data_IF_948622333402
#
_entry.id   IF_948622333402
#
_cell.length_a   1.000
_cell.length_b   1.000
_cell.length_c   1.000
_cell.angle_alpha   90.00
_cell.angle_beta   90.00
_cell.angle_gamma   90.00
#
_symmetry.space_group_name_H-M   'P 1'
#
loop_
_entity.id
_entity.type
_entity.pdbx_description
1 polymer ?
#
# COMPACT_ATOMS: atom_id res chain seq x y z
N UNK A 1 -1.29 39.57 -42.45
CA UNK A 1 -0.66 38.67 -41.25
C UNK A 1 1.05 38.70 -41.60
N UNK A 2 1.40 39.69 -40.18
CA UNK A 2 2.96 40.33 -40.46
C UNK A 2 3.84 39.11 -39.94
N UNK A 3 4.98 38.56 -40.60
CA UNK A 3 5.79 37.41 -39.82
C UNK A 3 5.98 37.62 -38.14
N UNK A 4 5.80 38.19 -37.76
CA UNK A 4 5.44 38.83 -35.99
C UNK A 4 4.32 37.95 -36.27
N UNK A 5 3.17 38.32 -36.45
CA UNK A 5 2.21 37.32 -36.11
C UNK A 5 1.77 35.74 -36.07
N UNK A 6 2.50 35.00 -37.21
CA UNK A 6 2.90 33.69 -37.35
C UNK A 6 3.47 33.68 -36.38
N UNK A 7 4.85 34.07 -35.73
CA UNK A 7 5.72 33.54 -35.07
C UNK A 7 5.35 33.49 -33.32
N UNK A 8 3.94 34.30 -32.74
CA UNK A 8 3.25 34.53 -32.03
C UNK A 8 2.22 33.21 -32.30
N UNK A 9 1.74 32.91 -33.48
CA UNK A 9 0.50 31.67 -33.22
C UNK A 9 1.59 30.66 -32.96
N UNK A 10 3.07 30.31 -34.09
CA UNK A 10 3.49 28.93 -33.61
C UNK A 10 3.94 28.77 -31.86
N UNK A 11 4.77 29.94 -31.02
CA UNK A 11 4.82 30.05 -29.89
C UNK A 11 2.96 29.94 -29.19
N UNK A 12 2.08 30.22 -29.43
CA UNK A 12 1.00 29.75 -28.89
C UNK A 12 0.60 28.29 -29.17
N UNK A 13 1.31 27.59 -30.67
CA UNK A 13 0.70 26.02 -30.53
C UNK A 13 1.74 25.75 -29.48
N UNK A 14 2.94 25.92 -29.11
CA UNK A 14 4.03 25.02 -28.50
C UNK A 14 3.38 25.63 -27.25
N UNK A 15 3.22 26.48 -26.25
CA UNK A 15 2.87 26.82 -24.98
C UNK A 15 1.40 25.98 -24.98
N UNK A 16 0.81 25.62 -26.02
CA UNK A 16 -0.42 24.66 -25.55
C UNK A 16 -0.02 22.82 -25.97
N UNK A 17 0.99 22.73 -26.60
CA UNK A 17 1.66 21.46 -26.16
C UNK A 17 2.60 20.85 -25.06
N UNK A 18 3.25 22.71 -24.98
CA UNK A 18 3.20 22.41 -23.25
C UNK A 18 2.26 21.79 -22.37
N UNK A 19 1.10 22.72 -22.62
CA UNK A 19 -0.08 22.69 -21.31
C UNK A 19 -0.27 21.31 -21.55
N UNK A 20 -0.64 20.60 -22.62
CA UNK A 20 -0.97 18.90 -22.77
C UNK A 20 0.20 17.95 -21.88
N UNK A 21 1.36 18.48 -22.27
CA UNK A 21 2.56 17.77 -21.11
C UNK A 21 2.20 17.30 -20.13
N UNK A 22 2.25 19.04 -19.43
CA UNK A 22 2.31 19.43 -17.86
C UNK A 22 0.56 18.58 -17.13
N UNK A 23 -0.54 18.61 -18.11
CA UNK A 23 -1.73 17.77 -17.67
C UNK A 23 -1.60 16.50 -17.83
N UNK A 24 -1.14 16.20 -19.30
CA UNK A 24 -0.82 14.67 -18.72
C UNK A 24 0.24 14.15 -17.87
N UNK A 25 1.76 14.75 -17.87
CA UNK A 25 2.12 14.71 -16.58
C UNK A 25 1.33 14.31 -15.47
N UNK A 26 0.86 15.26 -14.69
CA UNK A 26 0.13 15.06 -13.66
C UNK A 26 -0.76 14.02 -13.26
N UNK A 27 -1.34 13.48 -14.39
CA UNK A 27 -2.70 12.75 -14.41
C UNK A 27 -1.36 11.52 -14.25
N UNK A 28 -0.50 10.96 -15.51
CA UNK A 28 0.23 9.78 -15.54
C UNK A 28 0.91 9.42 -14.20
N UNK A 29 1.28 10.46 -13.41
CA UNK A 29 2.22 10.25 -12.25
C UNK A 29 1.67 9.93 -11.39
N UNK A 30 0.24 10.32 -11.28
CA UNK A 30 -0.57 10.12 -9.55
C UNK A 30 -1.51 8.61 -10.18
N UNK A 31 -1.85 8.60 -11.26
CA UNK A 31 -2.39 7.24 -11.30
C UNK A 31 -1.09 5.84 -11.76
N UNK A 32 0.21 5.69 -12.13
CA UNK A 32 0.69 5.30 -12.18
C UNK A 32 0.75 3.82 -11.37
N UNK A 33 0.96 3.01 -11.84
CA UNK A 33 0.61 1.67 -10.92
C UNK A 33 2.26 1.34 -10.32
N UNK A 34 2.04 1.69 -8.72
CA UNK A 34 3.24 1.54 -8.25
C UNK A 34 4.03 0.19 -7.74
N UNK A 35 2.76 -0.66 -7.88
CA UNK A 35 3.60 -2.15 -7.44
C UNK A 35 4.21 -2.42 -8.85
N UNK A 36 4.13 -1.81 -10.19
CA UNK A 36 4.44 -2.45 -11.27
C UNK A 36 5.85 -1.74 -11.69
N UNK A 37 5.77 -0.83 -11.26
CA UNK A 37 7.38 0.39 -11.29
C UNK A 37 8.00 -0.16 -10.48
N UNK A 38 7.57 -0.56 -9.74
CA UNK A 38 8.38 -1.78 -8.21
C UNK A 38 9.45 -2.73 -9.39
N UNK A 39 8.66 -3.95 -9.77
CA UNK A 39 8.61 -4.96 -10.24
C UNK A 39 9.73 -4.33 -11.43
N UNK A 40 9.10 -3.82 -11.95
CA UNK A 40 10.30 -3.53 -13.29
C UNK A 40 11.86 -2.58 -13.14
N UNK A 41 11.51 -1.60 -11.68
CA UNK A 41 12.69 -1.12 -11.40
C UNK A 41 13.77 -2.23 -10.86
N UNK A 42 12.81 -3.56 -10.01
CA UNK A 42 13.96 -4.40 -9.71
C UNK A 42 14.72 -5.18 -11.26
N UNK A 43 13.50 -5.52 -12.01
CA UNK A 43 14.25 -5.98 -13.65
C UNK A 43 15.05 -5.11 -14.22
N UNK A 44 15.84 -4.15 -13.19
CA UNK A 44 16.55 -3.26 -14.26
C UNK A 44 16.15 -1.95 -15.10
N UNK A 45 15.18 -2.00 -14.91
CA UNK A 45 14.53 -0.53 -15.73
C UNK A 45 14.43 0.49 -14.65
N UNK A 46 15.74 1.77 -15.71
CA UNK A 46 16.45 2.87 -15.12
C UNK A 46 14.99 3.75 -15.33
N UNK A 47 14.48 4.02 -15.84
CA UNK A 47 13.44 4.75 -16.20
C UNK A 47 12.70 4.59 -14.66
N UNK A 48 12.01 3.16 -14.36
CA UNK A 48 10.95 2.80 -13.74
C UNK A 48 11.26 3.48 -12.64
N UNK A 49 12.77 2.98 -11.83
CA UNK A 49 13.40 3.44 -10.80
C UNK A 49 13.23 5.38 -10.63
N UNK A 50 12.91 5.84 -11.96
CA UNK A 50 13.21 7.42 -12.10
C UNK A 50 11.41 7.68 -11.62
N UNK A 51 10.55 6.67 -11.88
CA UNK A 51 8.95 7.23 -11.86
C UNK A 51 9.31 7.03 -10.36
N UNK A 52 9.50 5.71 -9.69
CA UNK A 52 9.61 5.69 -8.29
C UNK A 52 10.22 6.86 -7.59
N UNK A 53 11.10 7.43 -7.86
CA UNK A 53 11.89 8.17 -7.02
C UNK A 53 11.28 9.77 -7.27
N UNK A 54 10.43 10.27 -8.71
CA UNK A 54 9.41 11.02 -8.70
C UNK A 54 8.38 11.05 -7.90
N UNK A 55 7.72 10.11 -8.01
CA UNK A 55 6.31 9.91 -7.13
C UNK A 55 6.36 9.52 -5.40
N UNK A 56 7.94 9.44 -4.93
CA UNK A 56 7.96 9.42 -3.71
C UNK A 56 7.96 10.22 -2.81
N UNK A 57 8.40 12.16 -3.23
CA UNK A 57 7.47 13.16 -2.99
C UNK A 57 6.45 13.96 -4.12
N UNK A 58 5.34 12.90 -3.68
CA UNK A 58 4.21 13.39 -4.48
C UNK A 58 3.80 14.95 -4.27
N UNK A 59 4.18 15.73 -3.30
CA UNK A 59 3.57 17.06 -3.17
C UNK A 59 4.69 17.84 -3.85
N UNK A 60 5.93 17.70 -3.66
CA UNK A 60 6.65 18.10 -4.42
C UNK A 60 6.56 18.22 -5.98
N UNK A 61 6.51 16.45 -6.38
CA UNK A 61 6.10 16.87 -7.77
C UNK A 61 5.29 17.43 -8.43
N UNK A 62 4.04 17.55 -7.80
CA UNK A 62 2.46 18.05 -7.99
C UNK A 62 2.54 19.60 -8.24
N UNK A 63 3.52 20.35 -6.91
CA UNK A 63 4.10 21.69 -6.87
C UNK A 63 4.65 22.13 -8.22
N UNK A 64 5.44 21.40 -8.85
CA UNK A 64 6.41 21.51 -9.51
C UNK A 64 6.05 21.31 -11.12
N UNK A 65 5.12 20.18 -11.34
CA UNK A 65 4.01 20.04 -12.99
C UNK A 65 2.82 21.35 -12.71
N UNK A 66 2.31 21.84 -11.28
CA UNK A 66 1.35 22.75 -11.25
C UNK A 66 1.58 24.04 -11.58
N UNK A 67 2.88 24.37 -11.26
CA UNK A 67 4.38 25.86 -10.90
C UNK A 67 3.78 25.68 -12.72
N UNK A 68 4.72 24.83 -13.41
CA UNK A 68 4.75 24.73 -14.77
C UNK A 68 3.50 25.09 -15.72
N UNK A 69 2.10 24.46 -15.49
CA UNK A 69 1.47 24.16 -15.89
C UNK A 69 0.51 26.08 -15.92
N UNK A 70 0.94 26.36 -14.97
CA UNK A 70 0.32 27.67 -14.85
C UNK A 70 0.80 28.91 -15.12
N UNK A 71 2.12 28.86 -15.53
CA UNK A 71 3.37 29.04 -15.85
C UNK A 71 2.90 29.28 -17.87
N UNK A 72 2.63 28.13 -18.36
CA UNK A 72 2.35 27.83 -19.53
C UNK A 72 1.34 28.74 -19.87
N UNK A 73 -0.12 28.41 -19.11
CA UNK A 73 -1.84 28.80 -19.05
C UNK A 73 -1.94 30.35 -19.16
N UNK A 74 -0.84 30.60 -18.03
CA UNK A 74 -0.83 32.20 -17.91
C UNK A 74 -0.24 33.26 -19.07
N UNK A 75 1.32 32.19 -19.72
CA UNK A 75 1.42 32.83 -21.28
C UNK A 75 0.79 32.85 -22.36
N UNK A 76 -0.02 31.68 -22.08
CA UNK A 76 -0.87 31.27 -23.72
C UNK A 76 -2.17 32.11 -23.44
N UNK A 77 -2.63 32.59 -22.20
CA UNK A 77 -3.66 33.71 -22.19
C UNK A 77 -3.28 34.94 -22.46
N UNK A 78 -2.03 35.26 -21.94
CA UNK A 78 -1.38 36.89 -22.17
C UNK A 78 -1.45 37.20 -23.79
N UNK A 79 -0.66 36.13 -24.45
CA UNK A 79 -0.11 35.93 -25.73
C UNK A 79 -1.09 36.12 -26.84
N UNK A 80 -2.66 35.43 -26.66
CA UNK A 80 -4.22 35.18 -27.30
C UNK A 80 -4.58 36.64 -27.04
N UNK A 81 -4.37 37.29 -25.84
CA UNK A 81 -5.25 38.37 -25.60
C UNK A 81 -4.46 39.46 -26.77
N UNK A 82 -3.35 39.63 -26.29
CA UNK A 82 -2.49 40.63 -26.84
C UNK A 82 -2.61 40.41 -28.84
N UNK A 83 -2.52 39.05 -29.53
CA UNK A 83 -2.58 39.17 -30.41
C UNK A 83 -4.07 39.33 -30.92
N UNK A 84 -5.02 38.97 -29.85
CA UNK A 84 -6.26 39.28 -30.54
C UNK A 84 -6.75 40.59 -30.60
N UNK A 85 -6.33 41.74 -29.59
CA UNK A 85 -6.30 43.12 -29.83
C UNK A 85 -5.55 43.64 -30.92
N UNK A 86 -4.94 43.18 -31.30
CA UNK A 86 -3.89 43.57 -32.24
C UNK A 86 -4.41 43.08 -34.13
N UNK A 87 -5.38 41.77 -33.93
CA UNK A 87 -5.95 41.34 -35.25
C UNK A 87 -7.41 42.31 -35.24
N UNK A 88 -8.04 42.35 -34.12
CA UNK A 88 -9.59 42.36 -33.99
C UNK A 88 -10.20 43.56 -33.58
N UNK A 89 -8.98 44.47 -32.78
CA UNK A 89 -9.39 45.09 -31.62
C UNK A 89 -10.08 44.47 -30.28
N UNK A 90 -10.69 45.59 -29.28
CA UNK A 90 -10.94 45.41 -27.95
C UNK A 90 -12.12 44.36 -27.71
N UNK A 91 -12.69 44.83 -29.29
CA UNK A 91 -14.14 43.32 -28.96
C UNK A 91 -13.88 42.58 -29.16
N UNK A 92 -12.35 41.60 -30.27
CA UNK A 92 -12.43 40.92 -30.68
C UNK A 92 -11.38 39.90 -29.40
N UNK A 93 -10.86 40.54 -28.78
CA UNK A 93 -10.14 40.21 -27.58
C UNK A 93 -11.17 39.16 -26.56
N UNK A 94 -11.73 39.48 -26.31
CA UNK A 94 -12.95 38.65 -25.27
C UNK A 94 -13.56 37.52 -26.29
N UNK A 95 -13.75 37.91 -27.62
CA UNK A 95 -14.44 36.43 -28.34
C UNK A 95 -12.82 35.57 -28.30
N UNK A 96 -11.87 35.81 -28.62
CA UNK A 96 -10.65 35.07 -29.35
C UNK A 96 -9.81 34.36 -27.91
N UNK A 97 -10.41 35.05 -26.37
CA UNK A 97 -9.87 34.60 -25.22
C UNK A 97 -11.01 33.30 -25.23
N UNK A 98 -12.19 33.22 -25.03
CA UNK A 98 -13.67 32.21 -25.00
C UNK A 98 -13.07 31.06 -25.73
N UNK A 99 -12.55 31.20 -27.56
CA UNK A 99 -12.17 30.24 -28.18
C UNK A 99 -10.79 29.58 -27.79
N UNK A 100 -9.80 30.40 -27.09
CA UNK A 100 -8.56 29.69 -26.76
C UNK A 100 -9.01 28.93 -25.59
N UNK A 101 -9.67 29.51 -24.65
CA UNK A 101 -9.51 28.83 -23.20
C UNK A 101 -10.46 27.56 -23.55
N UNK A 102 -11.20 26.86 -25.03
CA UNK A 102 -12.07 26.21 -25.48
C UNK A 102 -11.01 25.04 -25.74
N UNK A 103 -10.13 26.01 -26.35
CA UNK A 103 -8.87 24.62 -27.37
C UNK A 103 -7.92 24.52 -26.13
N UNK A 104 -8.00 25.33 -25.14
CA UNK A 104 -6.94 24.41 -23.84
C UNK A 104 -7.27 24.11 -23.02
N UNK A 105 -8.79 23.98 -23.15
CA UNK A 105 -9.80 22.97 -22.14
C UNK A 105 -9.76 21.72 -22.41
N UNK A 106 -10.10 21.45 -24.26
CA UNK A 106 -9.96 20.41 -24.86
C UNK A 106 -8.62 19.59 -25.01
N UNK A 107 -7.50 20.26 -25.56
CA UNK A 107 -6.81 19.82 -26.16
C UNK A 107 -5.27 19.80 -24.82
N UNK A 108 -4.92 21.11 -24.15
CA UNK A 108 -4.34 21.03 -23.48
C UNK A 108 -4.45 20.02 -22.09
N UNK A 109 -6.04 20.11 -21.26
CA UNK A 109 -6.03 19.75 -20.45
C UNK A 109 -6.85 18.31 -20.21
N UNK A 110 -8.31 18.57 -20.97
CA UNK A 110 -9.02 17.58 -20.94
C UNK A 110 -8.71 15.88 -21.84
N UNK A 111 -8.35 16.12 -22.93
CA UNK A 111 -7.58 14.85 -23.79
C UNK A 111 -6.58 14.54 -23.41
N UNK A 112 -5.67 15.25 -22.70
CA UNK A 112 -4.07 14.65 -22.57
C UNK A 112 -4.19 13.99 -20.95
N UNK A 113 -5.21 14.44 -20.02
CA UNK A 113 -5.36 13.48 -18.75
C UNK A 113 -6.28 12.32 -19.28
N UNK A 114 -7.08 12.62 -19.87
CA UNK A 114 -7.85 11.29 -20.39
C UNK A 114 -6.93 10.02 -20.91
N UNK A 115 -6.57 10.61 -22.24
CA UNK A 115 -5.03 9.38 -22.50
C UNK A 115 -4.12 9.14 -21.48
N UNK A 116 -3.91 10.04 -20.61
CA UNK A 116 -2.51 9.01 -19.53
C UNK A 116 -3.29 8.63 -18.78
N UNK A 117 -4.69 9.00 -18.45
CA UNK A 117 -5.44 7.76 -17.34
C UNK A 117 -5.09 6.13 -18.25
N UNK A 118 -5.39 6.12 -19.52
CA UNK A 118 -5.73 5.27 -20.41
C UNK A 118 -3.66 4.19 -20.46
N UNK A 119 -3.14 5.49 -20.36
CA UNK A 119 -1.71 5.26 -20.61
C UNK A 119 -0.69 5.64 -19.67
N UNK A 120 -1.25 5.05 -18.51
CA UNK A 120 -0.13 6.10 -16.97
C UNK A 120 1.17 5.19 -17.06
N UNK A 121 1.73 3.77 -16.92
CA UNK A 121 2.38 3.66 -17.18
C UNK A 121 3.25 3.94 -18.29
N UNK A 122 3.19 4.04 -19.62
CA UNK A 122 3.90 4.09 -20.83
C UNK A 122 4.22 5.81 -20.50
N UNK A 123 3.65 7.09 -20.04
CA UNK A 123 3.96 8.13 -19.76
C UNK A 123 4.41 8.56 -19.17
N UNK A 124 4.03 7.50 -17.93
CA UNK A 124 4.67 8.27 -17.25
C UNK A 124 6.75 7.69 -16.55
N UNK A 125 6.83 6.22 -17.55
CA UNK A 125 7.90 6.20 -17.93
C UNK A 125 8.83 7.17 -18.55
N UNK A 126 8.09 7.67 -19.83
CA UNK A 126 8.79 8.70 -20.54
C UNK A 126 9.28 10.07 -20.21
N UNK A 127 7.80 10.54 -19.03
CA UNK A 127 7.94 12.23 -18.43
C UNK A 127 9.03 12.02 -17.02
N UNK A 128 9.47 10.94 -16.53
CA UNK A 128 9.69 11.19 -14.86
C UNK A 128 10.83 11.72 -15.14
N UNK A 129 12.21 11.71 -16.01
CA UNK A 129 12.84 12.28 -16.41
C UNK A 129 13.26 13.61 -16.29
N UNK A 130 12.31 14.32 -17.33
CA UNK A 130 12.33 15.90 -16.97
C UNK A 130 11.49 16.63 -15.94
N UNK A 131 10.42 15.72 -15.36
CA UNK A 131 10.03 15.96 -14.24
C UNK A 131 11.02 16.22 -13.13
N UNK A 132 11.70 14.90 -12.95
CA UNK A 132 12.68 15.16 -11.87
C UNK A 132 13.69 16.32 -12.26
N UNK A 133 13.90 16.45 -13.76
CA UNK A 133 14.97 17.76 -13.60
C UNK A 133 14.24 19.19 -13.12
N UNK A 134 12.92 19.33 -13.68
CA UNK A 134 11.89 20.15 -13.34
C UNK A 134 11.86 20.31 -11.48
N UNK A 135 11.85 19.47 -11.12
CA UNK A 135 11.46 19.50 -9.67
C UNK A 135 13.21 19.70 -8.96
N UNK A 136 14.30 19.74 -9.20
CA UNK A 136 15.32 20.13 -8.85
C UNK A 136 15.68 21.56 -9.39
N UNK A 137 15.62 21.88 -10.76
CA UNK A 137 15.36 23.32 -10.25
C UNK A 137 14.15 24.37 -9.89
N UNK A 138 12.73 23.52 -9.80
CA UNK A 138 11.88 24.49 -9.05
C UNK A 138 12.32 24.56 -7.58
N UNK A 139 13.00 23.62 -7.45
CA UNK A 139 13.29 23.57 -5.62
C UNK A 139 13.32 24.90 -4.81
N UNK A 140 13.86 25.95 -5.09
CA UNK A 140 14.10 26.87 -4.61
C UNK A 140 12.47 27.42 -4.76
N UNK A 141 11.95 27.70 -5.73
CA UNK A 141 10.18 28.24 -5.69
C UNK A 141 9.35 27.45 -5.15
N UNK A 142 9.37 26.49 -4.98
CA UNK A 142 8.97 25.14 -4.46
C UNK A 142 8.74 25.02 -2.76
N UNK A 143 9.63 25.44 -2.19
CA UNK A 143 10.27 26.21 -0.83
C UNK A 143 9.23 27.01 -0.40
N UNK A 144 9.49 28.16 -1.18
CA UNK A 144 8.90 29.71 -0.52
C UNK A 144 7.02 29.12 -0.90
N UNK A 145 6.37 28.36 -1.77
CA UNK A 145 5.30 28.43 -2.18
C UNK A 145 4.94 27.53 -1.12
N UNK A 146 5.56 26.40 -0.54
CA UNK A 146 5.13 25.34 0.41
C UNK A 146 5.01 25.78 1.84
N UNK A 147 6.18 27.18 2.57
CA UNK A 147 6.10 27.45 3.48
C UNK A 147 5.29 28.82 3.49
N UNK A 148 4.36 29.23 2.46
CA UNK A 148 3.57 30.12 2.25
C UNK A 148 2.21 29.44 2.62
N UNK A 149 2.32 28.47 2.17
CA UNK A 149 1.00 27.10 2.11
C UNK A 149 0.83 26.87 3.33
N UNK A 150 2.09 26.67 3.93
CA UNK A 150 2.15 26.05 5.76
C UNK A 150 1.56 26.90 6.58
N UNK A 151 1.93 28.72 6.34
CA UNK A 151 1.30 29.72 6.43
C UNK A 151 0.04 29.68 6.77
N UNK A 152 -0.59 29.53 5.60
CA UNK A 152 -2.13 29.43 5.40
C UNK A 152 -2.68 28.29 6.41
N UNK A 153 -2.27 26.97 5.86
CA UNK A 153 -2.89 25.79 7.05
C UNK A 153 -3.25 26.18 8.15
N UNK A 154 -1.89 27.09 9.14
CA UNK A 154 -1.89 27.06 9.84
C UNK A 154 -3.21 28.13 10.62
N UNK A 155 -3.34 29.39 9.90
CA UNK A 155 -4.53 29.90 10.35
C UNK A 155 -5.65 29.27 10.18
N UNK A 156 -5.89 27.94 9.80
CA UNK A 156 -6.84 27.43 9.71
C UNK A 156 -6.79 26.46 10.90
N UNK A 157 -6.06 26.61 11.61
CA UNK A 157 -5.62 25.84 13.06
C UNK A 157 -5.66 24.25 12.37
N UNK A 158 -5.16 23.94 11.60
CA UNK A 158 -4.24 22.30 11.37
C UNK A 158 -3.17 22.21 11.61
N UNK A 159 -3.02 21.42 12.32
CA UNK A 159 -1.26 20.55 13.41
C UNK A 159 -1.17 19.62 11.98
N UNK A 160 0.20 19.85 11.38
CA UNK A 160 1.03 18.81 10.45
C UNK A 160 0.83 17.08 11.23
N UNK A 161 0.56 17.12 12.19
CA UNK A 161 0.56 15.88 13.11
C UNK A 161 0.13 14.53 12.50
N UNK A 162 -1.25 14.67 11.87
CA UNK A 162 -1.87 13.66 11.35
C UNK A 162 -2.04 13.12 10.17
N UNK A 163 -0.74 13.05 9.03
CA UNK A 163 -0.47 12.91 7.51
C UNK A 163 0.24 12.32 7.62
N UNK A 164 0.80 10.86 8.44
CA UNK A 164 1.08 9.09 8.49
C UNK A 164 -0.15 8.22 8.50
N UNK A 165 -0.33 8.29 7.77
CA UNK A 165 -1.62 7.50 7.67
C UNK A 165 -0.17 5.63 7.17
N UNK A 166 -0.13 5.29 7.95
CA UNK A 166 -0.08 4.01 8.68
C UNK A 166 -0.93 3.11 8.07
N UNK A 167 -0.67 1.85 6.73
CA UNK A 167 -1.77 1.10 6.49
C UNK A 167 -2.10 0.04 7.48
N UNK A 168 -3.53 0.38 7.47
CA UNK A 168 -3.94 -0.65 8.47
C UNK A 168 -4.55 -1.65 8.70
N UNK A 169 -4.04 -2.86 9.44
CA UNK A 169 -5.05 -4.58 9.04
C UNK A 169 -6.34 -4.66 8.11
N UNK A 170 -6.96 -3.68 8.52
CA UNK A 170 -8.12 -3.06 7.98
C UNK A 170 -8.34 -3.03 6.77
N UNK A 171 -7.41 -2.16 6.02
CA UNK A 171 -6.77 -1.86 4.74
C UNK A 171 -6.81 -2.87 3.85
N UNK A 172 -5.57 -3.48 4.67
CA UNK A 172 -4.97 -4.88 4.18
C UNK A 172 -5.92 -5.76 3.76
N UNK A 173 -7.09 -6.36 4.97
CA UNK A 173 -8.10 -7.35 4.37
C UNK A 173 -9.18 -7.39 3.46
N UNK A 174 -9.18 -5.78 3.33
CA UNK A 174 -10.32 -4.88 2.18
C UNK A 174 -9.32 -5.48 0.97
N UNK A 175 -8.25 -4.86 0.75
CA UNK A 175 -7.47 -5.19 -0.48
C UNK A 175 -7.00 -6.76 -0.84
N UNK A 176 -7.40 -7.77 0.21
CA UNK A 176 -7.37 -9.31 0.10
C UNK A 176 -8.78 -9.77 -0.46
N UNK A 177 -9.66 -9.19 0.20
CA UNK A 177 -11.18 -9.19 -0.25
C UNK A 177 -11.74 -8.43 -1.82
N UNK A 178 -10.67 -7.70 -2.21
CA UNK A 178 -11.27 -6.71 -3.58
C UNK A 178 -10.25 -7.71 -4.78
N UNK A 179 -9.06 -8.38 -4.10
CA UNK A 179 -8.23 -9.00 -5.17
C UNK A 179 -9.41 -9.93 -5.54
N UNK A 180 -9.71 -10.88 -4.34
CA UNK A 180 -10.81 -12.10 -4.61
C UNK A 180 -12.06 -11.55 -5.55
N UNK A 181 -12.13 -10.34 -5.29
CA UNK A 181 -13.36 -9.89 -6.09
C UNK A 181 -12.39 -9.81 -7.89
N UNK A 182 -11.81 -9.11 -7.86
CA UNK A 182 -11.19 -9.22 -9.12
C UNK A 182 -10.48 -11.04 -9.80
N UNK A 183 -10.90 -11.58 -9.26
CA UNK A 183 -10.56 -13.00 -9.54
C UNK A 183 -8.59 -13.06 -9.53
N UNK A 184 -8.26 -12.61 -8.76
CA UNK A 184 -6.75 -12.50 -8.72
C UNK A 184 -6.12 -13.58 -7.31
N UNK A 185 -6.77 -14.13 -6.52
CA UNK A 185 -7.04 -14.96 -5.56
C UNK A 185 -8.34 -15.50 -5.37
N UNK A 186 -7.87 -16.51 -5.19
CA UNK A 186 -8.76 -17.53 -5.13
C UNK A 186 -9.43 -17.91 -3.47
N UNK A 187 -10.59 -17.84 -3.34
CA UNK A 187 -11.49 -17.51 -1.78
C UNK A 187 -11.00 -18.49 -0.79
N UNK A 188 -10.13 -20.19 -1.06
CA UNK A 188 -9.55 -20.38 -0.25
C UNK A 188 -8.11 -19.69 -0.04
N UNK A 189 -7.76 -19.22 -0.58
CA UNK A 189 -6.58 -18.43 -0.39
C UNK A 189 -6.73 -17.29 0.38
N UNK A 190 -7.87 -16.29 0.05
CA UNK A 190 -8.55 -15.39 0.91
C UNK A 190 -8.86 -15.58 2.19
N UNK A 191 -9.37 -17.10 2.46
CA UNK A 191 -9.55 -17.33 4.06
C UNK A 191 -8.30 -17.91 4.44
N UNK A 192 -7.53 -18.12 3.95
CA UNK A 192 -6.01 -18.53 4.58
C UNK A 192 -5.65 -17.27 5.07
N UNK A 193 -5.24 -16.32 3.94
CA UNK A 193 -5.07 -14.98 4.29
C UNK A 193 -5.40 -14.65 6.12
N UNK A 194 -6.76 -14.27 5.99
CA UNK A 194 -7.72 -13.87 6.68
C UNK A 194 -7.24 -14.86 8.44
N UNK A 195 -7.32 -15.99 8.24
CA UNK A 195 -6.89 -16.87 9.33
C UNK A 195 -5.64 -16.77 9.76
N UNK A 196 -4.54 -15.92 9.11
CA UNK A 196 -3.10 -15.49 9.25
C UNK A 196 -2.98 -14.46 9.96
N UNK A 197 -3.79 -13.94 9.82
CA UNK A 197 -4.24 -12.08 10.64
C UNK A 197 -5.17 -12.10 11.87
N UNK A 198 -6.40 -13.13 12.00
CA UNK A 198 -6.85 -13.91 13.59
C UNK A 198 -5.72 -14.48 14.22
N UNK A 199 -5.17 -15.37 13.55
CA UNK A 199 -4.06 -16.37 14.43
C UNK A 199 -3.02 -15.03 14.96
N UNK A 200 -2.21 -14.08 13.97
CA UNK A 200 -1.74 -13.20 15.39
C UNK A 200 -2.24 -12.57 15.89
N UNK A 201 -3.69 -12.34 16.80
CA UNK A 201 -3.75 -12.02 17.51
C UNK A 201 -4.79 -12.79 18.73
N UNK A 202 -4.82 -14.31 18.37
CA UNK A 202 -5.55 -15.32 19.17
C UNK A 202 -4.84 -15.21 20.18
N UNK A 203 -5.69 -15.99 21.47
CA UNK A 203 -4.93 -15.89 22.57
C UNK A 203 -5.02 -17.55 23.18
N UNK A 204 -4.27 -17.57 23.96
CA UNK A 204 -4.10 -19.42 24.02
C UNK A 204 -5.63 -19.73 24.22
N UNK A 205 -6.37 -18.77 25.29
CA UNK A 205 -7.43 -20.04 25.70
C UNK A 205 -8.67 -20.00 24.67
N UNK A 206 -8.22 -19.82 23.35
CA UNK A 206 -9.37 -19.23 22.13
C UNK A 206 -8.96 -20.94 21.32
N UNK A 207 -7.71 -21.22 21.36
CA UNK A 207 -6.75 -22.25 21.08
C UNK A 207 -7.39 -23.77 21.92
N UNK A 208 -7.44 -23.45 23.34
CA UNK A 208 -6.53 -24.63 24.24
C UNK A 208 -8.24 -25.41 24.32
N UNK A 209 -7.53 -26.60 24.85
CA UNK A 209 -8.89 -27.52 25.26
C UNK A 209 -9.16 -26.76 26.46
N UNK A 210 -10.59 -26.91 26.39
CA UNK A 210 -10.92 -26.25 28.14
C UNK A 210 -10.89 -27.62 28.77
N UNK A 211 -10.78 -27.23 30.13
CA UNK A 211 -10.01 -28.21 30.94
C UNK A 211 -11.31 -29.67 31.21
N UNK A 212 -12.73 -29.34 31.22
CA UNK A 212 -13.76 -30.15 30.99
C UNK A 212 -13.64 -31.36 29.99
N UNK A 213 -13.42 -31.02 29.18
CA UNK A 213 -12.96 -31.78 27.53
C UNK A 213 -11.56 -32.28 27.33
N UNK A 214 -10.79 -32.20 28.66
CA UNK A 214 -9.56 -32.64 28.30
C UNK A 214 -9.15 -33.68 29.28
N UNK A 215 -9.00 -34.99 28.57
CA UNK A 215 -8.78 -36.65 29.82
C UNK A 215 -7.46 -36.69 30.57
N UNK A 216 -7.38 -36.63 31.32
CA UNK A 216 -6.60 -36.61 32.45
C UNK A 216 -6.57 -38.30 33.01
N UNK A 217 -4.77 -38.37 33.65
CA UNK A 217 -4.67 -39.97 34.36
C UNK A 217 -3.86 -39.35 35.64
N UNK A 218 -4.45 -40.15 36.50
CA UNK A 218 -3.80 -40.22 37.60
C UNK A 218 -2.27 -40.90 37.64
N UNK A 219 -1.23 -40.12 38.77
CA UNK A 219 0.17 -41.02 39.17
C UNK A 219 0.62 -41.77 39.07
N UNK A 220 -0.58 -42.77 39.56
CA UNK A 220 -0.54 -44.01 40.06
C UNK A 220 -0.85 -45.09 39.27
N UNK A 221 -1.58 -44.52 38.09
CA UNK A 221 -1.95 -45.57 36.71
C UNK A 221 -0.82 -46.37 35.96
N UNK A 222 -1.63 -47.30 35.83
CA UNK A 222 -0.73 -48.34 35.55
C UNK A 222 -0.04 -48.83 34.00
N UNK A 223 0.92 -48.64 32.94
CA UNK A 223 1.07 -49.11 31.66
C UNK A 223 -0.42 -49.63 31.34
N UNK A 224 -1.18 -50.71 32.04
CA UNK A 224 -2.03 -51.12 30.65
C UNK A 224 -3.54 -49.62 30.71
N UNK A 225 -3.77 -49.33 31.77
CA UNK A 225 -4.65 -48.16 32.18
C UNK A 225 -4.14 -47.04 30.76
N UNK A 226 -3.39 -46.63 30.86
CA UNK A 226 -2.48 -45.76 30.03
C UNK A 226 -2.86 -45.81 28.49
N UNK A 227 -2.26 -47.04 27.97
CA UNK A 227 -2.50 -47.65 26.89
C UNK A 227 -3.79 -48.08 26.66
N UNK A 228 -4.97 -48.22 27.63
CA UNK A 228 -6.06 -48.29 27.17
C UNK A 228 -6.52 -46.76 27.09
N UNK A 229 -6.73 -45.53 27.39
CA UNK A 229 -6.91 -44.49 27.60
C UNK A 229 -6.64 -44.47 26.28
N UNK A 230 -4.96 -44.73 25.82
CA UNK A 230 -4.54 -43.91 24.85
C UNK A 230 -5.16 -44.55 23.37
N UNK A 231 -5.42 -46.16 23.69
CA UNK A 231 -6.43 -46.10 22.48
C UNK A 231 -7.63 -45.94 22.16
N UNK A 232 -9.10 -45.33 23.04
CA UNK A 232 -10.23 -44.79 23.22
C UNK A 232 -10.03 -43.35 23.08
N UNK A 233 -8.72 -42.77 23.57
CA UNK A 233 -9.23 -41.11 23.37
C UNK A 233 -8.14 -40.61 22.15
N UNK A 234 -7.16 -41.43 21.89
CA UNK A 234 -6.02 -41.13 20.48
C UNK A 234 -5.24 -40.09 20.64
N UNK A 235 -5.70 -39.65 21.85
CA UNK A 235 -4.27 -38.26 22.12
C UNK A 235 -3.18 -38.95 22.04
N UNK A 236 -1.83 -37.69 21.90
CA UNK A 236 -1.07 -38.06 22.23
C UNK A 236 0.13 -37.76 23.08
N UNK A 237 -0.80 -37.08 23.87
CA UNK A 237 -0.36 -36.84 25.11
C UNK A 237 -1.37 -36.56 25.89
N UNK A 238 -1.21 -36.57 27.44
CA UNK A 238 -2.34 -36.54 28.54
C UNK A 238 -1.56 -35.89 29.53
N UNK A 239 -2.45 -35.25 30.39
CA UNK A 239 -1.75 -34.60 31.55
C UNK A 239 -1.98 -35.77 32.78
N UNK A 240 -0.52 -35.40 33.72
CA UNK A 240 -0.59 -36.52 34.21
C UNK A 240 -0.92 -35.49 36.38
N UNK A 241 -1.91 -36.25 37.24
CA UNK A 241 -2.38 -35.36 38.27
C UNK A 241 -2.18 -36.52 39.45
N UNK A 242 -1.86 -35.36 39.85
CA UNK A 242 -1.70 -35.54 41.89
C UNK A 242 -3.22 -35.39 42.98
N UNK A 243 -3.92 -36.37 43.52
CA UNK A 243 -4.99 -36.02 44.24
C UNK A 243 -6.03 -35.24 43.09
N UNK A 244 -5.96 -34.40 42.70
CA UNK A 244 -7.01 -34.02 41.93
C UNK A 244 -6.57 -33.04 40.50
N UNK A 245 -7.34 -33.16 39.52
CA UNK A 245 -6.98 -32.72 38.06
C UNK A 245 -6.47 -31.32 38.14
N UNK A 246 -7.00 -30.18 39.69
CA UNK A 246 -6.19 -29.15 39.28
C UNK A 246 -4.92 -29.60 39.61
N UNK A 247 -4.15 -30.34 40.54
CA UNK A 247 -3.20 -30.48 40.65
C UNK A 247 -1.98 -31.69 39.53
N UNK A 248 -1.92 -30.80 37.93
CA UNK A 248 -1.07 -31.32 37.22
C UNK A 248 0.46 -31.37 37.41
N UNK A 249 0.73 -32.08 37.94
CA UNK A 249 2.14 -32.93 38.02
C UNK A 249 2.69 -33.13 37.03
N UNK A 250 2.87 -33.02 35.69
CA UNK A 250 3.12 -33.68 34.18
C UNK A 250 2.55 -33.81 33.64
N UNK A 251 3.32 -34.44 32.20
CA UNK A 251 2.55 -34.86 31.18
C UNK A 251 3.10 -36.23 30.62
N UNK A 252 2.26 -37.22 30.31
CA UNK A 252 2.76 -38.09 29.41
C UNK A 252 2.77 -38.16 28.18
N UNK A 253 3.77 -39.05 27.51
CA UNK A 253 3.24 -39.06 25.80
C UNK A 253 3.37 -40.20 25.49
N UNK A 254 2.52 -41.03 24.67
CA UNK A 254 2.40 -42.52 23.90
C UNK A 254 3.17 -42.64 23.38
N UNK A 255 4.84 -41.77 22.79
CA UNK A 255 5.49 -42.31 22.43
C UNK A 255 6.53 -42.45 23.69
N UNK A 256 6.52 -42.08 24.64
CA UNK A 256 7.66 -42.48 25.52
C UNK A 256 7.38 -43.93 26.20
N UNK A 257 6.04 -44.54 25.88
CA UNK A 257 5.12 -45.62 26.69
C UNK A 257 5.60 -46.28 25.26
N UNK A 258 6.12 -46.36 24.64
CA UNK A 258 6.65 -47.61 23.60
C UNK A 258 7.62 -47.64 23.41
N UNK A 259 8.77 -46.96 24.13
CA UNK A 259 9.60 -47.05 24.52
C UNK A 259 10.15 -48.14 25.22
N UNK A 260 9.32 -47.80 26.27
CA UNK A 260 9.74 -48.92 27.78
C UNK A 260 9.93 -50.30 27.34
N UNK A 261 10.50 -50.76 28.17
CA UNK A 261 11.43 -52.06 28.06
C UNK A 261 9.70 -52.49 29.12
N UNK A 262 10.16 -54.33 28.68
CA UNK A 262 9.35 -55.02 29.48
C UNK A 262 9.69 -55.51 31.06
N UNK A 263 10.57 -55.34 31.30
CA UNK A 263 10.90 -55.13 33.14
C UNK A 263 10.69 -53.63 33.72
N UNK A 264 10.65 -52.43 33.02
CA UNK A 264 10.12 -51.20 33.55
C UNK A 264 8.54 -50.75 33.00
N UNK A 265 7.95 -51.79 32.62
CA UNK A 265 6.48 -51.77 32.72
C UNK A 265 5.63 -52.40 33.85
N UNK A 266 6.62 -53.09 34.72
CA UNK A 266 6.01 -53.33 35.81
C UNK A 266 5.64 -52.51 37.32
N UNK A 267 6.75 -51.34 37.17
CA UNK A 267 7.22 -50.40 38.26
C UNK A 267 6.15 -49.44 37.65
N UNK A 268 5.57 -49.14 38.97
CA UNK A 268 4.79 -48.03 38.97
C UNK A 268 5.94 -46.43 39.19
N UNK A 269 4.83 -45.29 37.69
CA UNK A 269 5.26 -44.43 37.10
C UNK A 269 5.72 -43.30 38.08
N UNK A 270 6.79 -43.59 38.62
CA UNK A 270 7.32 -42.74 39.84
C UNK A 270 8.61 -42.33 39.25
N UNK A 271 8.79 -42.85 37.73
CA UNK A 271 10.17 -42.49 36.37
C UNK A 271 9.86 -41.59 35.40
N UNK A 272 8.18 -40.94 35.30
CA UNK A 272 7.67 -40.01 34.19
C UNK A 272 7.97 -38.81 34.84
N UNK A 273 9.42 -38.65 35.28
CA UNK A 273 9.66 -36.63 35.79
C UNK A 273 8.84 -36.39 34.42
N UNK A 274 8.00 -34.90 34.59
CA UNK A 274 7.63 -34.28 32.94
C UNK A 274 8.94 -33.35 33.03
N UNK A 275 9.29 -33.72 31.85
CA UNK A 275 10.53 -32.81 31.17
C UNK A 275 9.89 -31.10 30.60
N UNK A 276 9.12 -30.89 31.37
CA UNK A 276 8.39 -29.59 30.96
C UNK A 276 7.94 -29.38 32.15
N UNK A 277 8.75 -28.61 33.43
CA UNK A 277 8.46 -27.56 34.05
C UNK A 277 7.16 -26.56 33.91
N UNK A 278 6.12 -26.57 34.58
CA UNK A 278 5.35 -25.38 34.58
C UNK A 278 5.74 -23.65 34.09
N UNK A 279 7.39 -23.72 34.00
CA UNK A 279 7.86 -22.51 34.15
C UNK A 279 7.59 -22.50 32.53
N UNK A 280 8.05 -23.24 31.61
CA UNK A 280 7.98 -23.10 29.89
C UNK A 280 6.56 -22.82 29.07
N UNK A 281 5.68 -22.82 29.94
CA UNK A 281 4.24 -22.32 29.65
C UNK A 281 4.21 -20.62 29.68
#
# INVERSE_FOLDING_TARGET
MDADDISQIIFLLILLALSAFFSSSETALTTVNKIRMRTLAEAGNTKAKKVLKVTENSPKMLSAILIGNNIVNLSASSLTTSLAIKLFGNVGAGVATGILTFLILIFGEVSPKTLATIKADKISLSIAGFISVLMVVLTPVIFIINKLSLGVIFLFGIRQSDAKRVMTEEELRTIVDVGQEDGVIEDEERDMIHNVFDFGDAEAKEVMVPRIDMTFVHVDSTYDDLISIFREDKFTRLPVYDESTDNVIGIVNVKDLLLLKDEDKAVSYTHLRAHETAANL
#
